data_IF_114689263819
#
_entry.id   IF_114689263819
#
_cell.length_a   1.000
_cell.length_b   1.000
_cell.length_c   1.000
_cell.angle_alpha   90.00
_cell.angle_beta   90.00
_cell.angle_gamma   90.00
#
_symmetry.space_group_name_H-M   'P 1'
#
loop_
_entity.id
_entity.type
_entity.pdbx_description
1 polymer ?
#
# COMPACT_ATOMS: atom_id res chain seq x y z
N UNK A 1 -2.47 31.54 -10.28
CA UNK A 1 -1.10 30.79 -10.14
C UNK A 1 -1.16 29.73 -11.69
N UNK A 2 -2.21 28.82 -11.56
CA UNK A 2 -1.80 27.65 -12.83
C UNK A 2 -1.68 28.27 -14.62
N UNK A 3 -2.80 29.12 -14.84
CA UNK A 3 -2.60 30.16 -15.60
C UNK A 3 -1.00 30.71 -15.97
N UNK A 4 -0.51 31.44 -14.74
CA UNK A 4 1.18 31.87 -15.53
C UNK A 4 1.56 30.81 -15.64
N UNK A 5 1.60 29.55 -14.83
CA UNK A 5 2.40 28.21 -15.03
C UNK A 5 1.89 28.03 -16.45
N UNK A 6 0.95 27.95 -17.01
CA UNK A 6 0.09 27.66 -18.66
C UNK A 6 1.43 28.30 -19.57
N UNK A 7 1.22 29.52 -19.41
CA UNK A 7 2.37 30.53 -19.74
C UNK A 7 3.34 30.68 -19.92
N UNK A 8 4.35 30.09 -18.87
CA UNK A 8 5.38 29.75 -18.60
C UNK A 8 5.61 28.91 -20.00
N UNK A 9 5.13 27.50 -19.43
CA UNK A 9 5.55 26.45 -20.86
C UNK A 9 5.07 26.80 -22.14
N UNK A 10 4.56 27.28 -22.63
CA UNK A 10 3.82 28.34 -24.01
C UNK A 10 5.38 29.16 -24.16
N UNK A 11 5.85 29.80 -23.20
CA UNK A 11 7.37 30.90 -23.55
C UNK A 11 6.51 32.37 -24.19
N UNK A 12 5.33 32.24 -23.04
CA UNK A 12 4.60 33.77 -23.48
C UNK A 12 4.57 34.37 -21.94
N UNK A 13 5.52 34.60 -21.57
CA UNK A 13 5.55 35.20 -19.68
C UNK A 13 6.55 36.78 -20.33
N UNK A 14 5.74 37.75 -19.89
CA UNK A 14 6.56 39.18 -19.91
C UNK A 14 7.26 38.92 -18.51
N UNK A 15 7.96 40.22 -18.47
CA UNK A 15 9.69 40.02 -17.91
C UNK A 15 9.00 40.45 -15.96
N UNK A 16 7.80 41.00 -16.03
CA UNK A 16 7.18 41.32 -14.76
C UNK A 16 6.59 40.05 -14.26
N UNK A 17 5.42 38.99 -15.08
CA UNK A 17 5.46 37.89 -14.99
C UNK A 17 6.50 36.73 -14.17
N UNK A 18 7.72 36.79 -15.36
CA UNK A 18 8.23 35.91 -14.59
C UNK A 18 9.69 36.12 -12.64
N UNK A 19 9.23 37.36 -13.26
CA UNK A 19 9.38 37.91 -12.01
C UNK A 19 8.50 37.26 -10.39
N UNK A 20 7.18 37.38 -11.15
CA UNK A 20 6.02 36.88 -9.84
C UNK A 20 6.04 35.41 -9.87
N UNK A 21 6.43 34.61 -10.91
CA UNK A 21 6.97 33.27 -10.64
C UNK A 21 7.91 32.94 -10.34
N UNK A 22 8.96 33.65 -9.96
CA UNK A 22 10.28 33.46 -9.19
C UNK A 22 9.97 33.65 -7.81
N UNK A 23 8.98 34.59 -7.40
CA UNK A 23 9.00 35.29 -6.16
C UNK A 23 8.35 33.70 -5.39
N UNK A 24 7.04 33.30 -6.10
CA UNK A 24 6.32 32.31 -5.57
C UNK A 24 6.97 31.01 -5.44
N UNK A 25 7.88 30.66 -6.45
CA UNK A 25 8.61 29.61 -6.31
C UNK A 25 8.89 29.50 -4.96
N UNK A 26 10.26 30.87 -4.43
CA UNK A 26 10.86 30.89 -3.24
C UNK A 26 10.40 31.00 -2.16
N UNK A 27 8.57 31.30 -2.17
CA UNK A 27 8.28 31.81 -0.88
C UNK A 27 7.46 29.83 -0.33
N UNK A 28 7.95 29.16 -0.65
CA UNK A 28 7.95 27.64 -0.70
C UNK A 28 7.80 26.40 -1.03
N UNK A 29 8.90 25.27 -0.35
CA UNK A 29 9.13 24.45 -1.08
C UNK A 29 8.26 23.50 -1.63
N UNK A 30 6.96 23.65 -1.32
CA UNK A 30 5.47 23.07 -2.12
C UNK A 30 5.76 23.86 -3.17
N UNK A 31 5.55 25.15 -3.48
CA UNK A 31 4.98 25.53 -4.85
C UNK A 31 6.74 25.13 -5.62
N UNK A 32 7.46 24.74 -5.49
CA UNK A 32 8.30 24.30 -5.61
C UNK A 32 8.34 22.44 -6.71
N UNK A 33 8.17 22.09 -6.00
CA UNK A 33 7.30 20.56 -6.32
C UNK A 33 6.37 21.05 -7.20
N UNK A 34 5.25 21.16 -6.93
CA UNK A 34 3.73 21.82 -7.60
C UNK A 34 4.43 22.16 -9.59
N UNK A 35 5.63 23.14 -9.06
CA UNK A 35 6.31 23.28 -10.47
C UNK A 35 6.63 22.38 -11.18
N UNK A 36 7.56 21.06 -10.53
CA UNK A 36 8.40 20.22 -11.17
C UNK A 36 7.32 19.35 -11.78
N UNK A 37 6.48 19.05 -11.47
CA UNK A 37 5.27 18.17 -11.46
C UNK A 37 4.72 18.43 -12.71
N UNK A 38 4.11 20.11 -12.57
CA UNK A 38 3.75 20.47 -14.01
C UNK A 38 5.02 20.01 -14.91
N UNK A 39 5.85 20.93 -14.54
CA UNK A 39 6.81 20.50 -15.99
C UNK A 39 7.09 19.32 -16.83
N UNK A 40 7.32 18.46 -15.51
CA UNK A 40 7.39 17.15 -16.03
C UNK A 40 6.14 16.38 -16.66
N UNK A 41 4.63 17.16 -16.77
CA UNK A 41 3.92 16.49 -17.59
C UNK A 41 4.05 17.52 -19.07
N UNK A 42 4.18 18.32 -18.70
CA UNK A 42 4.80 19.34 -20.25
C UNK A 42 5.22 18.21 -20.98
N UNK A 43 6.78 17.99 -20.45
CA UNK A 43 7.98 17.37 -20.98
C UNK A 43 7.35 16.36 -21.77
N UNK A 44 6.26 15.66 -21.22
CA UNK A 44 5.77 14.12 -21.24
C UNK A 44 4.98 14.64 -22.71
N UNK A 45 4.20 15.69 -22.66
CA UNK A 45 2.92 16.08 -23.90
C UNK A 45 3.74 16.18 -25.03
N UNK A 46 5.17 17.26 -24.99
CA UNK A 46 5.87 17.73 -26.02
C UNK A 46 7.04 16.89 -26.58
N UNK A 47 6.91 15.69 -25.82
CA UNK A 47 7.70 14.99 -26.46
C UNK A 47 6.66 13.68 -27.39
N UNK A 48 5.94 13.81 -26.61
CA UNK A 48 4.45 13.10 -28.06
C UNK A 48 4.24 13.76 -28.94
N UNK A 49 3.90 15.27 -28.81
CA UNK A 49 3.52 15.59 -30.34
C UNK A 49 5.05 15.96 -30.77
N UNK A 50 6.44 16.37 -30.44
CA UNK A 50 7.34 16.19 -31.37
C UNK A 50 7.43 15.04 -31.90
N UNK A 51 6.99 13.72 -31.89
CA UNK A 51 7.35 12.48 -32.02
C UNK A 51 6.57 12.39 -33.25
N UNK A 52 4.82 13.13 -33.03
CA UNK A 52 4.13 13.02 -34.67
C UNK A 52 4.73 14.53 -35.78
N UNK A 53 5.31 14.76 -35.51
CA UNK A 53 6.21 16.14 -36.72
C UNK A 53 6.77 15.28 -37.12
N UNK A 54 7.65 14.82 -36.88
CA UNK A 54 9.08 13.77 -37.08
C UNK A 54 8.49 12.68 -38.22
N UNK A 55 7.18 12.18 -37.49
CA UNK A 55 6.49 11.17 -38.53
C UNK A 55 5.58 11.88 -39.50
N UNK A 56 5.68 12.89 -39.72
CA UNK A 56 4.85 13.76 -40.65
C UNK A 56 5.80 14.02 -41.84
N UNK A 57 6.94 14.72 -40.90
CA UNK A 57 7.69 15.14 -42.32
C UNK A 57 8.61 13.92 -43.30
N UNK A 58 8.75 12.70 -41.94
CA UNK A 58 8.73 11.80 -43.03
C UNK A 58 8.28 11.24 -44.30
N UNK A 59 6.67 11.33 -43.84
CA UNK A 59 5.76 10.63 -45.03
C UNK A 59 5.36 12.02 -46.21
N UNK A 60 5.87 13.02 -45.49
CA UNK A 60 5.95 14.00 -46.84
C UNK A 60 7.32 14.12 -47.75
N UNK A 61 8.39 13.49 -47.40
CA UNK A 61 9.01 13.35 -48.10
C UNK A 61 9.45 12.34 -49.08
N UNK A 62 8.84 11.22 -49.40
CA UNK A 62 8.47 10.16 -49.76
C UNK A 62 7.32 10.43 -51.11
N UNK A 63 7.09 11.34 -51.21
CA UNK A 63 5.70 11.83 -52.29
C UNK A 63 6.39 13.19 -53.59
N UNK A 64 7.54 12.84 -54.20
CA UNK A 64 8.29 13.15 -55.10
C UNK A 64 7.69 12.75 -56.37
N UNK A 65 7.20 13.59 -57.20
CA UNK A 65 6.47 13.27 -58.51
C UNK A 65 6.34 12.47 -59.37
N UNK A 66 4.99 12.40 -59.79
CA UNK A 66 3.97 11.99 -60.60
C UNK A 66 2.94 12.66 -60.99
N UNK A 67 2.26 13.39 -61.78
CA UNK A 67 1.30 13.25 -63.13
C UNK A 67 0.06 12.33 -62.86
N UNK A 68 -0.89 13.05 -63.14
CA UNK A 68 -2.81 12.38 -62.52
C UNK A 68 -3.54 13.16 -61.78
N UNK A 69 -4.27 14.10 -62.20
CA UNK A 69 -5.37 14.65 -62.16
C UNK A 69 -6.84 13.82 -61.37
N UNK A 70 -6.43 12.40 -61.62
CA UNK A 70 -7.83 10.95 -61.14
C UNK A 70 -7.27 10.85 -60.43
N UNK A 71 -6.53 10.45 -59.76
CA UNK A 71 -6.08 9.74 -58.07
C UNK A 71 -6.00 10.65 -57.43
N UNK A 72 -6.32 11.93 -57.22
CA UNK A 72 -6.07 12.41 -56.17
C UNK A 72 -7.28 12.32 -55.39
N UNK A 73 -8.40 11.61 -55.58
CA UNK A 73 -9.50 11.57 -54.62
C UNK A 73 -9.67 10.43 -53.79
N UNK A 74 -8.93 9.30 -54.82
CA UNK A 74 -8.60 7.67 -54.02
C UNK A 74 -7.40 8.08 -52.77
N UNK A 75 -6.36 8.83 -52.89
CA UNK A 75 -5.25 8.86 -52.21
C UNK A 75 -5.98 9.89 -50.67
N UNK A 76 -6.88 10.50 -50.87
CA UNK A 76 -7.41 11.53 -49.84
C UNK A 76 -8.29 10.30 -49.16
N UNK A 77 -9.38 9.52 -49.66
CA UNK A 77 -9.83 8.14 -49.03
C UNK A 77 -8.82 7.35 -48.14
N UNK A 78 -7.82 6.92 -48.78
CA UNK A 78 -6.81 6.10 -48.32
C UNK A 78 -6.07 6.33 -47.05
N UNK A 79 -5.98 8.17 -47.31
CA UNK A 79 -5.03 8.65 -46.13
C UNK A 79 -5.95 9.19 -44.84
N UNK A 80 -7.19 9.50 -45.30
CA UNK A 80 -8.78 9.26 -44.28
C UNK A 80 -8.63 7.83 -43.15
N UNK A 81 -8.35 6.91 -44.38
CA UNK A 81 -8.47 5.37 -43.35
C UNK A 81 -7.43 5.50 -42.54
N UNK A 82 -6.06 5.55 -43.03
CA UNK A 82 -5.20 5.33 -42.39
C UNK A 82 -5.14 6.39 -40.62
N UNK A 83 -5.96 7.22 -40.88
CA UNK A 83 -5.60 7.98 -39.57
C UNK A 83 -6.83 8.00 -38.76
N UNK A 84 -7.49 7.64 -39.37
CA UNK A 84 -9.13 6.94 -38.54
C UNK A 84 -8.71 5.42 -38.01
N UNK A 85 -7.80 4.63 -38.36
CA UNK A 85 -7.56 3.21 -37.63
C UNK A 85 -5.99 3.76 -36.63
N UNK A 86 -5.62 4.51 -36.81
CA UNK A 86 -4.50 5.13 -36.29
C UNK A 86 -5.24 5.47 -34.57
N UNK A 87 -6.15 7.20 -34.93
CA UNK A 87 -7.27 7.59 -34.07
C UNK A 87 -7.84 6.53 -33.04
N UNK A 88 -8.69 5.08 -33.76
CA UNK A 88 -9.34 3.87 -33.10
C UNK A 88 -8.22 3.00 -32.38
N UNK A 89 -6.86 3.05 -32.87
CA UNK A 89 -5.99 2.07 -32.26
C UNK A 89 -5.38 3.05 -30.82
N UNK A 90 -5.08 3.81 -30.99
CA UNK A 90 -4.77 5.03 -29.80
C UNK A 90 -5.99 5.61 -28.74
N UNK A 91 -6.96 5.35 -29.36
CA UNK A 91 -8.43 5.34 -28.49
C UNK A 91 -8.46 4.01 -27.74
N UNK A 92 -8.79 2.94 -28.59
CA UNK A 92 -8.35 1.64 -28.00
C UNK A 92 -7.61 1.22 -26.84
N UNK A 93 -6.13 1.70 -27.19
CA UNK A 93 -5.15 1.57 -26.22
C UNK A 93 -5.08 2.75 -24.97
N UNK A 94 -5.86 3.93 -25.51
CA UNK A 94 -6.17 4.77 -24.11
C UNK A 94 -7.06 4.46 -23.27
N UNK A 95 -8.64 3.46 -23.83
CA UNK A 95 -9.58 2.88 -23.34
C UNK A 95 -9.01 1.56 -22.69
N UNK A 96 -8.27 1.20 -22.76
CA UNK A 96 -7.29 -0.39 -22.29
C UNK A 96 -6.69 -0.04 -21.14
N UNK A 97 -5.73 1.28 -21.25
CA UNK A 97 -5.08 1.76 -20.00
C UNK A 97 -5.93 2.59 -18.95
N UNK A 98 -7.02 2.92 -19.45
CA UNK A 98 -7.83 4.41 -18.37
C UNK A 98 -8.71 3.09 -17.64
N UNK A 99 -8.61 1.97 -17.88
CA UNK A 99 -9.64 1.19 -16.98
C UNK A 99 -8.64 0.19 -15.43
N UNK A 100 -7.18 -0.06 -15.82
CA UNK A 100 -6.33 -0.57 -14.79
C UNK A 100 -5.80 0.47 -14.15
N UNK A 101 -5.95 -0.40 -12.59
CA UNK A 101 -5.50 0.04 -11.83
C UNK A 101 -3.57 0.46 -11.50
N UNK A 102 -2.98 1.26 -11.44
CA UNK A 102 -2.04 1.15 -10.84
C UNK A 102 -1.58 1.25 -9.96
N UNK A 103 -0.30 0.71 -9.55
CA UNK A 103 0.31 0.04 -7.91
C UNK A 103 0.01 1.22 -7.09
N UNK A 104 0.50 2.16 -7.44
CA UNK A 104 0.25 3.52 -6.55
C UNK A 104 -1.23 3.97 -5.82
N UNK A 105 -2.09 3.33 -6.88
CA UNK A 105 -3.74 4.27 -7.17
C UNK A 105 -4.12 3.04 -5.86
N UNK A 106 -3.59 1.40 -6.39
CA UNK A 106 -3.95 0.77 -5.54
C UNK A 106 -3.56 0.82 -4.11
N UNK A 107 -2.22 1.04 -4.00
CA UNK A 107 -1.79 1.29 -2.34
C UNK A 107 -2.67 2.44 -1.45
N UNK A 108 -2.65 3.73 -2.10
CA UNK A 108 -3.49 5.27 -2.18
C UNK A 108 -4.83 3.76 -1.30
N UNK A 109 -6.09 3.89 -2.32
CA UNK A 109 -7.36 3.06 -1.77
C UNK A 109 -6.81 2.09 -0.64
N UNK A 110 -5.89 0.86 -0.62
CA UNK A 110 -5.39 0.19 0.51
C UNK A 110 -5.35 1.26 1.68
N UNK A 111 -4.36 2.49 1.87
CA UNK A 111 -4.37 3.84 2.63
C UNK A 111 -5.80 3.95 3.32
N UNK A 112 -6.68 4.31 2.13
CA UNK A 112 -7.64 4.94 2.52
C UNK A 112 -8.62 4.23 3.20
N UNK A 113 -8.99 2.74 2.61
CA UNK A 113 -9.73 1.64 3.25
C UNK A 113 -9.49 0.80 4.70
N UNK A 114 -8.44 1.42 4.78
CA UNK A 114 -7.33 0.85 6.43
C UNK A 114 -7.81 1.68 7.66
N UNK A 115 -8.15 3.01 7.15
CA UNK A 115 -8.50 4.12 7.92
C UNK A 115 -9.98 4.46 8.43
N UNK A 116 -10.44 3.38 8.09
CA UNK A 116 -12.09 2.76 8.76
C UNK A 116 -12.10 2.39 9.84
N UNK A 117 -13.05 3.22 10.53
CA UNK A 117 -13.16 2.64 11.90
C UNK A 117 -14.40 1.34 11.96
N UNK A 118 -13.58 0.26 12.75
CA UNK A 118 -14.50 -1.07 12.77
C UNK A 118 -14.05 -2.04 13.26
N UNK A 119 -14.51 -3.40 13.27
CA UNK A 119 -14.09 -4.60 14.28
C UNK A 119 -13.08 -5.32 13.16
N UNK A 120 -11.84 -5.94 13.28
CA UNK A 120 -10.99 -7.00 12.47
C UNK A 120 -10.84 -8.02 13.44
N UNK A 121 -10.94 -8.80 12.75
CA UNK A 121 -10.37 -10.28 13.27
C UNK A 121 -9.32 -11.16 12.30
N UNK A 122 -7.48 -11.35 12.31
CA UNK A 122 -7.32 -11.29 11.79
C UNK A 122 -6.63 -13.17 12.37
N UNK A 123 -6.90 -14.18 11.38
CA UNK A 123 -6.30 -15.71 11.93
C UNK A 123 -4.72 -15.57 11.20
N UNK A 124 -3.72 -15.51 12.38
CA UNK A 124 -2.14 -15.65 11.97
C UNK A 124 -1.97 -16.85 11.88
N UNK A 125 -1.26 -17.48 10.73
CA UNK A 125 -0.74 -18.44 10.64
C UNK A 125 0.87 -18.85 10.04
N UNK A 126 1.75 -19.55 10.86
CA UNK A 126 3.21 -19.94 9.63
C UNK A 126 2.77 -20.24 8.51
N UNK A 127 3.89 -20.08 7.63
CA UNK A 127 4.11 -20.31 6.58
C UNK A 127 5.40 -20.78 6.15
N UNK A 128 6.52 -20.87 7.09
CA UNK A 128 7.49 -21.76 7.00
C UNK A 128 6.87 -23.43 7.35
N UNK A 129 7.18 -23.94 6.03
CA UNK A 129 7.47 -25.70 6.21
C UNK A 129 8.14 -26.35 7.59
N UNK A 130 9.14 -25.77 7.24
CA UNK A 130 10.83 -26.15 8.25
C UNK A 130 10.40 -25.07 9.65
N UNK A 131 9.50 -24.13 9.73
CA UNK A 131 9.43 -24.20 11.41
C UNK A 131 9.36 -24.72 12.20
N UNK A 132 10.03 -25.09 13.28
CA UNK A 132 9.83 -25.65 14.45
C UNK A 132 9.70 -25.36 15.44
N UNK A 133 8.64 -24.95 16.29
CA UNK A 133 8.95 -24.11 17.09
C UNK A 133 9.73 -23.97 18.18
N UNK A 134 10.97 -22.96 18.59
CA UNK A 134 11.60 -23.21 19.99
C UNK A 134 11.07 -23.20 21.39
N UNK A 135 11.34 -24.20 21.76
CA UNK A 135 11.06 -25.06 23.07
C UNK A 135 9.16 -24.10 23.73
N UNK A 136 8.49 -25.34 24.41
CA UNK A 136 7.16 -24.64 24.81
C UNK A 136 6.99 -24.02 25.62
N UNK A 137 8.05 -23.14 25.99
CA UNK A 137 8.10 -22.01 27.16
C UNK A 137 7.37 -20.75 26.17
N UNK A 138 7.00 -20.38 24.99
CA UNK A 138 6.39 -19.28 24.48
C UNK A 138 5.41 -19.54 23.48
N UNK A 139 4.42 -18.79 23.43
CA UNK A 139 3.09 -18.48 23.05
C UNK A 139 3.31 -18.50 21.32
N UNK A 140 2.83 -20.00 20.74
CA UNK A 140 2.54 -19.96 19.27
C UNK A 140 2.08 -18.64 18.48
N UNK A 141 2.58 -18.29 17.56
CA UNK A 141 2.43 -17.17 16.73
C UNK A 141 1.39 -17.79 15.61
N UNK A 142 1.44 -19.23 15.30
CA UNK A 142 0.58 -20.04 14.24
C UNK A 142 -0.93 -20.30 15.20
N UNK A 143 -1.69 -20.05 14.47
CA UNK A 143 -2.50 -20.16 15.01
C UNK A 143 -3.34 -19.00 15.92
N UNK A 144 -2.82 -17.97 15.98
CA UNK A 144 -3.16 -16.72 16.60
C UNK A 144 -4.16 -16.16 16.61
N UNK A 145 -5.24 -15.80 16.90
CA UNK A 145 -5.92 -14.09 16.57
C UNK A 145 -6.18 -13.20 16.98
N UNK A 146 -5.68 -11.77 16.66
CA UNK A 146 -5.51 -10.91 16.30
C UNK A 146 -6.83 -10.04 16.30
N UNK A 147 -8.00 -9.45 17.35
CA UNK A 147 -8.81 -8.11 17.10
C UNK A 147 -8.06 -6.94 16.80
N UNK A 148 -8.60 -5.65 16.46
CA UNK A 148 -8.57 -4.69 16.06
C UNK A 148 -9.55 -4.02 16.16
N UNK A 149 -9.78 -2.88 16.60
CA UNK A 149 -11.02 -1.92 16.63
C UNK A 149 -10.28 -0.40 15.86
N UNK A 150 -8.67 -0.01 16.42
CA UNK A 150 -7.96 0.85 16.44
C UNK A 150 -6.34 0.36 16.75
N UNK A 151 -5.14 1.46 16.10
CA UNK A 151 -4.44 1.28 16.64
C UNK A 151 -4.15 0.78 18.13
N UNK A 152 -4.88 1.77 18.79
CA UNK A 152 -3.98 1.59 20.59
C UNK A 152 -5.55 0.40 20.86
N UNK A 153 -6.37 -0.06 20.16
CA UNK A 153 -7.54 -0.77 20.84
C UNK A 153 -7.22 -2.31 19.92
N UNK A 154 -6.39 -3.06 20.57
CA UNK A 154 -6.35 -4.89 20.35
C UNK A 154 -6.45 -6.25 21.15
N UNK A 155 -6.76 -6.33 20.81
CA UNK A 155 -6.35 -7.79 21.53
C UNK A 155 -5.81 -8.86 21.00
N UNK A 156 -4.32 -9.70 21.19
CA UNK A 156 -3.66 -10.95 20.70
C UNK A 156 -4.06 -11.87 21.45
N UNK A 157 -4.22 -12.90 20.74
CA UNK A 157 -4.43 -14.59 21.85
C UNK A 157 -3.82 -15.43 20.94
N UNK A 158 -3.09 -15.88 21.81
CA UNK A 158 -2.01 -16.75 21.68
C UNK A 158 -1.93 -18.34 22.32
N UNK A 159 -1.37 -19.30 22.21
CA UNK A 159 -1.84 -20.61 22.37
C UNK A 159 -0.14 -21.13 22.80
N UNK A 160 0.14 -21.91 23.80
CA UNK A 160 0.58 -22.68 23.89
C UNK A 160 0.79 -23.96 23.35
N UNK A 161 1.50 -24.96 23.03
CA UNK A 161 1.52 -26.40 22.93
C UNK A 161 0.61 -26.96 23.66
N UNK A 162 0.88 -26.79 24.61
CA UNK A 162 -0.04 -27.45 25.71
C UNK A 162 -1.81 -26.82 25.86
N UNK A 163 -2.08 -26.02 24.57
CA UNK A 163 -3.30 -25.22 24.83
C UNK A 163 -3.93 -24.20 25.40
N UNK A 164 -2.92 -23.94 26.59
CA UNK A 164 -3.12 -22.81 27.45
C UNK A 164 -3.11 -21.51 26.33
N UNK A 165 -3.52 -20.06 27.11
CA UNK A 165 -3.40 -18.93 26.22
C UNK A 165 -3.05 -18.26 26.87
N UNK A 166 -2.01 -17.24 26.42
CA UNK A 166 -1.13 -15.75 26.43
C UNK A 166 -2.34 -14.94 25.64
N UNK A 167 -2.66 -13.90 26.41
CA UNK A 167 -3.45 -12.40 25.84
C UNK A 167 -2.97 -11.43 26.18
N UNK A 168 -2.43 -10.87 25.42
CA UNK A 168 -2.17 -9.54 25.54
C UNK A 168 -3.20 -8.26 24.68
N UNK A 169 -3.11 -7.23 25.11
CA UNK A 169 -4.04 -6.22 24.28
C UNK A 169 -3.68 -4.66 25.08
N UNK A 170 -4.74 -4.07 24.34
CA UNK A 170 -4.54 -2.57 24.84
C UNK A 170 -5.84 -1.99 24.49
N UNK A 171 -6.59 -1.56 25.63
CA UNK A 171 -7.71 -0.74 25.18
C UNK A 171 -7.99 0.57 24.97
N UNK A 172 -7.15 1.26 24.34
CA UNK A 172 -6.76 2.51 24.00
C UNK A 172 -6.18 3.79 24.82
N UNK A 173 -5.63 3.13 26.12
CA UNK A 173 -5.19 3.78 27.29
C UNK A 173 -4.19 3.37 28.08
N UNK A 174 -4.03 1.82 28.30
CA UNK A 174 -3.58 1.12 28.58
C UNK A 174 -3.13 -0.15 28.06
N UNK A 175 -2.13 -0.76 28.11
CA UNK A 175 -1.80 -1.89 27.40
C UNK A 175 -1.29 -3.31 28.63
N UNK A 176 -1.89 -4.38 28.22
CA UNK A 176 -2.12 -5.68 29.64
C UNK A 176 -1.23 -6.89 28.66
N UNK A 177 -1.08 -7.83 29.78
CA UNK A 177 -0.45 -8.92 29.64
C UNK A 177 -1.27 -9.86 30.61
N UNK A 178 -2.35 -11.09 30.27
CA UNK A 178 -2.73 -11.93 30.73
C UNK A 178 -1.90 -13.25 30.21
N UNK A 179 -1.30 -13.34 31.14
CA UNK A 179 -0.01 -14.72 31.20
C UNK A 179 -1.34 -15.94 31.49
N UNK A 180 -1.11 -17.72 30.76
CA UNK A 180 -2.24 -18.42 31.38
C UNK A 180 -1.67 -18.99 32.47
N UNK A 181 -0.64 -18.78 33.75
CA UNK A 181 -0.18 -18.51 35.12
C UNK A 181 0.19 -17.38 35.77
N UNK A 182 0.07 -17.10 37.05
CA UNK A 182 0.33 -16.05 37.55
C UNK A 182 -0.70 -14.73 37.50
N UNK A 183 0.17 -13.64 37.63
CA UNK A 183 -0.53 -12.51 37.66
C UNK A 183 -1.00 -11.61 36.54
N UNK A 184 -1.37 -10.82 36.24
CA UNK A 184 -1.67 -10.13 34.62
C UNK A 184 -1.27 -9.36 35.41
N UNK A 185 -0.87 -8.46 33.94
CA UNK A 185 -0.04 -7.17 34.47
C UNK A 185 -0.49 -6.30 33.28
N UNK A 186 -0.56 -4.97 33.88
CA UNK A 186 -1.08 -3.86 33.48
C UNK A 186 -0.08 -2.51 32.67
N UNK A 187 0.15 -1.82 32.11
CA UNK A 187 0.77 -0.47 32.05
C UNK A 187 0.31 0.36 31.54
N UNK A 188 0.99 2.02 31.85
CA UNK A 188 0.21 3.35 31.07
C UNK A 188 1.05 3.21 29.79
N UNK A 189 2.01 2.59 29.34
CA UNK A 189 2.63 2.42 28.78
C UNK A 189 1.88 1.30 27.30
N UNK A 190 0.91 2.35 26.18
CA UNK A 190 0.09 1.81 25.28
C UNK A 190 1.22 0.57 24.24
N UNK A 191 2.16 0.65 24.50
CA UNK A 191 3.38 -0.15 23.67
C UNK A 191 4.06 -1.50 24.49
N UNK A 192 3.89 -0.88 26.25
CA UNK A 192 4.48 -2.16 26.47
C UNK A 192 4.69 -3.28 26.19
N UNK A 193 3.39 -4.02 25.81
CA UNK A 193 2.78 -5.34 26.09
C UNK A 193 2.43 -5.64 24.01
N UNK A 194 2.22 -4.31 23.50
CA UNK A 194 2.15 -4.45 22.22
C UNK A 194 3.82 -5.23 21.26
N UNK A 195 4.70 -6.31 22.43
CA UNK A 195 5.64 -6.78 21.66
C UNK A 195 6.07 -7.34 20.75
N UNK A 196 7.00 -7.57 19.98
CA UNK A 196 7.24 -8.35 18.54
C UNK A 196 6.79 -9.28 18.38
N UNK A 197 6.27 -10.45 17.14
CA UNK A 197 6.19 -11.78 17.08
C UNK A 197 7.39 -12.15 17.70
N UNK A 198 7.10 -13.35 18.82
CA UNK A 198 7.96 -14.16 19.23
C UNK A 198 9.12 -14.41 18.18
N UNK A 199 10.28 -13.73 18.07
CA UNK A 199 11.54 -14.39 17.73
C UNK A 199 11.94 -13.28 16.69
N UNK A 200 10.89 -11.96 16.67
CA UNK A 200 11.11 -11.17 15.74
C UNK A 200 11.29 -9.77 16.33
N UNK A 201 12.42 -9.14 15.57
CA UNK A 201 12.51 -7.30 16.10
C UNK A 201 11.64 -6.41 15.97
N UNK A 202 10.75 -6.80 15.41
CA UNK A 202 9.26 -6.01 15.51
C UNK A 202 8.19 -6.55 15.77
N UNK A 203 7.46 -5.44 15.88
CA UNK A 203 5.92 -5.01 16.67
C UNK A 203 5.29 -6.00 15.15
N UNK A 204 4.07 -6.71 16.11
CA UNK A 204 3.13 -7.21 15.48
C UNK A 204 2.75 -6.30 14.48
N UNK A 205 2.97 -6.37 12.88
CA UNK A 205 2.81 -5.88 11.92
C UNK A 205 1.01 -5.97 12.24
N UNK A 206 -0.16 -5.09 11.46
CA UNK A 206 -1.39 -5.46 11.07
C UNK A 206 -2.23 -4.92 12.66
N UNK A 207 -1.50 -4.07 13.35
CA UNK A 207 -2.41 -3.28 14.49
C UNK A 207 -2.54 -2.25 13.98
N UNK A 208 -1.61 -1.62 13.53
CA UNK A 208 -1.66 -0.36 12.68
C UNK A 208 -1.61 -0.38 10.96
N UNK A 209 -2.64 -1.36 10.10
CA UNK A 209 -2.17 -1.56 9.09
C UNK A 209 -2.42 0.26 8.39
N UNK A 210 -2.68 0.85 8.62
CA UNK A 210 -2.57 2.24 7.59
C UNK A 210 -0.96 2.67 8.00
N UNK A 211 -0.55 2.95 9.00
CA UNK A 211 0.83 3.02 8.99
C UNK A 211 2.00 2.60 8.49
N UNK A 212 1.29 1.08 8.82
CA UNK A 212 2.23 -0.06 7.53
C UNK A 212 2.13 0.18 6.52
N UNK A 213 1.26 0.31 5.72
CA UNK A 213 0.94 0.36 4.32
C UNK A 213 1.48 2.30 4.17
N UNK A 214 1.57 2.80 4.79
CA UNK A 214 2.02 4.17 4.27
C UNK A 214 3.71 3.77 4.39
N UNK A 215 4.62 3.04 5.10
CA UNK A 215 6.24 2.59 5.04
C UNK A 215 6.11 2.13 3.85
N UNK A 216 5.34 1.47 3.14
CA UNK A 216 5.18 0.77 1.92
C UNK A 216 5.72 1.92 0.64
N UNK A 217 5.19 3.00 1.00
CA UNK A 217 5.94 4.34 -0.03
C UNK A 217 7.23 4.76 0.12
N UNK A 218 7.99 4.62 0.35
CA UNK A 218 9.41 4.81 1.00
C UNK A 218 9.97 3.59 1.07
N UNK A 219 10.32 2.40 1.72
CA UNK A 219 10.94 1.46 1.62
C UNK A 219 10.87 0.20 0.75
N UNK A 220 9.51 -0.03 -0.14
CA UNK A 220 9.62 -1.18 -0.85
C UNK A 220 9.34 -0.57 -2.44
N UNK A 221 9.80 -1.05 -3.41
CA UNK A 221 9.00 -1.32 -4.68
C UNK A 221 7.57 -2.21 -4.35
N UNK A 222 6.40 -1.25 -4.93
CA UNK A 222 5.28 -2.14 -5.21
C UNK A 222 5.01 -1.94 -6.65
N UNK A 223 4.28 -3.36 -6.87
CA UNK A 223 4.16 -3.72 -8.13
C UNK A 223 2.36 -4.33 -7.75
N UNK A 224 1.77 -4.57 -8.93
CA UNK A 224 0.13 -4.81 -8.89
C UNK A 224 0.14 -6.20 -9.98
N UNK A 225 -0.09 -7.03 -8.94
CA UNK A 225 0.16 -8.13 -10.19
C UNK A 225 -1.53 -8.50 -10.81
N UNK A 226 -1.61 -9.23 -12.10
CA UNK A 226 -2.42 -9.82 -12.42
C UNK A 226 -3.15 -10.62 -11.89
N UNK A 227 -2.60 -11.49 -11.30
CA UNK A 227 -2.96 -12.30 -10.02
C UNK A 227 -4.89 -11.91 -9.09
N UNK A 228 -5.55 -12.57 -9.89
CA UNK A 228 -6.76 -12.83 -9.10
C UNK A 228 -7.34 -13.73 -8.73
N UNK A 229 -7.72 -14.04 -7.21
CA UNK A 229 -8.03 -14.67 -6.92
C UNK A 229 -9.65 -14.54 -6.04
N UNK A 230 -10.53 -15.75 -5.83
CA UNK A 230 -11.91 -15.25 -5.26
C UNK A 230 -12.00 -13.90 -5.61
N UNK A 231 -11.88 -13.34 -6.59
CA UNK A 231 -12.27 -11.35 -7.05
C UNK A 231 -10.99 -10.84 -6.49
N UNK A 232 -10.47 -10.89 -6.05
CA UNK A 232 -9.22 -10.41 -4.64
C UNK A 232 -8.07 -10.38 -6.18
N UNK A 233 -7.32 -8.97 -5.76
CA UNK A 233 -5.93 -8.58 -6.41
C UNK A 233 -4.99 -8.69 -5.75
N UNK A 234 -3.76 -8.88 -6.41
CA UNK A 234 -2.56 -8.89 -5.51
C UNK A 234 -1.78 -7.58 -6.04
N UNK A 235 -1.59 -6.85 -4.61
CA UNK A 235 -0.67 -6.38 -4.94
C UNK A 235 0.98 -6.60 -4.11
N UNK A 236 1.90 -6.54 -5.05
CA UNK A 236 3.30 -7.24 -4.18
C UNK A 236 4.42 -5.96 -3.90
N UNK A 237 4.93 -6.21 -2.46
CA UNK A 237 6.07 -5.44 -2.27
C UNK A 237 6.94 -5.82 -1.80
N UNK A 238 8.33 -5.38 -2.53
CA UNK A 238 9.72 -5.83 -2.39
C UNK A 238 10.58 -4.70 -2.12
N UNK A 239 11.33 -5.24 -0.64
CA UNK A 239 12.19 -4.42 -0.06
C UNK A 239 13.01 -4.08 -0.74
N UNK A 240 12.84 -2.05 -1.07
CA UNK A 240 14.64 -2.02 -1.81
C UNK A 240 15.70 -1.83 -1.10
N UNK A 241 16.01 -2.00 0.02
CA UNK A 241 17.34 -1.79 0.44
C UNK A 241 17.48 -3.11 1.70
N UNK A 242 18.40 -4.16 1.91
CA UNK A 242 18.99 -4.35 3.38
C UNK A 242 18.63 -4.24 4.30
N UNK A 243 19.24 -2.91 4.07
CA UNK A 243 19.03 -1.53 5.10
C UNK A 243 17.79 -1.42 5.85
N UNK A 244 16.43 -1.17 5.08
CA UNK A 244 15.40 -1.50 5.32
C UNK A 244 14.93 -1.51 6.67
N UNK A 245 14.35 -1.77 7.71
CA UNK A 245 13.60 -2.40 8.13
C UNK A 245 12.52 -3.14 7.91
N UNK A 246 11.47 -4.11 8.20
CA UNK A 246 10.97 -4.95 7.71
C UNK A 246 11.10 -6.64 6.99
N UNK A 247 9.84 -6.82 6.75
CA UNK A 247 10.02 -8.03 5.84
C UNK A 247 10.78 -8.33 4.72
N UNK A 248 11.51 -8.85 3.63
CA UNK A 248 11.71 -8.75 2.34
C UNK A 248 10.87 -8.59 1.52
N UNK A 249 9.45 -8.98 1.47
CA UNK A 249 8.46 -9.09 0.74
C UNK A 249 6.97 -9.27 1.22
N UNK A 250 6.02 -8.33 0.99
CA UNK A 250 4.70 -8.19 1.64
C UNK A 250 3.82 -8.58 -0.10
N UNK A 251 2.91 -9.47 0.17
CA UNK A 251 1.72 -9.48 -0.79
C UNK A 251 0.61 -9.25 0.35
N UNK A 252 -0.23 -8.17 -0.53
CA UNK A 252 -1.82 -7.71 0.02
C UNK A 252 -2.62 -8.24 -1.27
N UNK A 253 -3.94 -8.89 -0.43
CA UNK A 253 -4.33 -9.67 -1.20
C UNK A 253 -5.77 -8.94 -0.74
N UNK A 254 -6.42 -7.77 -2.13
CA UNK A 254 -7.60 -7.14 -1.14
C UNK A 254 -8.84 -7.17 -2.56
N UNK A 255 -9.78 -6.48 -2.26
CA UNK A 255 -10.81 -6.42 -3.26
C UNK A 255 -10.41 -4.75 -3.70
N UNK A 256 -10.52 -5.37 -5.22
CA UNK A 256 -9.97 -3.39 -5.98
C UNK A 256 -11.11 -2.19 -5.93
N UNK A 257 -12.14 -2.87 -5.25
CA UNK A 257 -13.50 -2.04 -5.45
C UNK A 257 -13.47 -0.93 -4.02
N UNK A 258 -13.43 -2.06 -2.95
CA UNK A 258 -13.44 -1.21 -1.51
C UNK A 258 -11.92 -0.99 -1.10
N UNK A 259 -11.04 -1.62 -1.47
CA UNK A 259 -10.19 -1.62 -0.81
C UNK A 259 -9.65 -2.40 0.63
N UNK A 260 -10.31 -3.58 0.45
CA UNK A 260 -10.68 -4.17 1.89
C UNK A 260 -9.08 -5.46 1.71
N UNK A 261 -8.34 -5.51 2.54
CA UNK A 261 -7.45 -6.28 2.29
C UNK A 261 -7.98 -7.70 3.13
N UNK A 262 -7.93 -9.09 2.15
CA UNK A 262 -7.96 -10.18 2.78
C UNK A 262 -7.16 -11.12 2.96
N UNK A 263 -6.05 -10.74 3.14
CA UNK A 263 -5.09 -11.66 3.41
C UNK A 263 -3.70 -10.66 3.18
N UNK A 264 -2.63 -11.03 3.51
CA UNK A 264 -1.52 -10.48 3.96
C UNK A 264 -0.64 -11.57 4.23
N UNK A 265 0.52 -11.59 3.43
CA UNK A 265 2.09 -12.33 3.32
C UNK A 265 2.78 -11.79 3.54
N UNK A 266 3.83 -12.39 4.53
CA UNK A 266 4.75 -11.37 5.09
C UNK A 266 6.20 -12.59 5.11
N UNK A 267 6.99 -12.33 3.76
CA UNK A 267 8.09 -13.34 3.67
C UNK A 267 9.54 -12.69 4.05
N UNK A 268 9.97 -13.66 4.34
CA UNK A 268 11.66 -13.15 4.69
C UNK A 268 11.67 -12.35 6.19
N UNK A 269 10.96 -12.57 7.03
CA UNK A 269 10.99 -11.73 8.46
C UNK A 269 12.66 -11.62 9.05
N UNK A 270 13.16 -11.20 9.34
CA UNK A 270 13.84 -11.31 10.18
C UNK A 270 14.14 -12.32 10.92
N UNK A 271 14.93 -13.26 11.36
CA UNK A 271 14.93 -14.02 12.32
C UNK A 271 15.85 -13.22 13.28
N UNK A 272 15.47 -13.26 14.30
CA UNK A 272 15.90 -12.99 15.77
C UNK A 272 15.57 -13.94 16.91
N UNK A 273 16.61 -14.71 17.33
CA UNK A 273 15.45 -15.62 18.19
C UNK A 273 14.54 -16.98 17.63
N UNK A 274 14.49 -17.58 16.59
CA UNK A 274 13.82 -18.49 15.92
C UNK A 274 12.58 -18.43 15.39
N UNK A 275 12.24 -17.52 15.56
CA UNK A 275 10.64 -17.55 14.77
C UNK A 275 10.52 -17.54 13.24
N UNK A 276 9.40 -17.45 12.95
CA UNK A 276 8.97 -18.12 11.58
C UNK A 276 9.34 -16.88 10.70
N UNK A 277 9.89 -17.37 9.30
CA UNK A 277 10.36 -16.27 8.53
C UNK A 277 9.18 -15.84 7.80
N UNK A 278 8.54 -16.52 7.82
CA UNK A 278 6.87 -16.03 6.91
C UNK A 278 5.87 -16.63 8.09
N UNK A 279 4.83 -15.22 7.77
CA UNK A 279 3.47 -15.33 8.27
C UNK A 279 2.46 -14.94 7.20
N UNK A 280 1.27 -15.84 6.91
CA UNK A 280 0.01 -15.32 6.66
C UNK A 280 -1.01 -14.53 7.79
N UNK A 281 -1.90 -13.94 7.24
CA UNK A 281 -2.68 -13.17 8.38
C UNK A 281 -4.04 -12.92 7.60
N UNK A 282 -4.56 -13.75 8.00
CA UNK A 282 -6.29 -13.80 7.07
C UNK A 282 -7.34 -13.07 8.00
N UNK A 283 -8.00 -12.28 7.17
CA UNK A 283 -9.11 -11.08 7.52
C UNK A 283 -10.04 -12.79 7.99
N UNK A 284 -11.29 -12.74 9.03
CA UNK A 284 -11.54 -13.43 9.44
C UNK A 284 -13.40 -12.54 9.52
N UNK A 285 -14.47 -13.33 9.46
CA UNK A 285 -15.80 -12.44 9.98
C UNK A 285 -15.73 -12.57 11.33
N UNK A 286 -15.74 -11.21 11.90
CA UNK A 286 -15.47 -10.78 13.12
C UNK A 286 -16.92 -9.83 13.79
N UNK A 287 -17.71 -11.10 14.71
CA UNK A 287 -18.52 -10.57 15.16
C UNK A 287 -18.48 -8.75 15.65
N UNK A 288 -19.24 -7.93 15.93
CA UNK A 288 -19.22 -6.52 16.71
C UNK A 288 -18.76 -7.25 18.24
N UNK A 289 -17.26 -6.52 18.74
CA UNK A 289 -17.09 -6.88 19.68
C UNK A 289 -17.38 -5.81 20.46
N UNK A 290 -18.03 -6.05 22.20
CA UNK A 290 -18.27 -5.39 23.18
C UNK A 290 -16.89 -4.31 23.60
N UNK A 291 -17.12 -3.54 23.86
CA UNK A 291 -15.96 -2.34 24.22
C UNK A 291 -15.20 -3.02 25.34
N UNK A 292 -15.56 -3.98 26.24
CA UNK A 292 -15.26 -4.83 27.45
C UNK A 292 -14.64 -5.86 26.90
N UNK A 293 -14.61 -6.33 25.47
CA UNK A 293 -13.45 -7.01 25.13
C UNK A 293 -12.01 -7.26 25.03
N UNK A 294 -11.93 -5.41 25.06
CA UNK A 294 -10.57 -5.00 25.07
C UNK A 294 -9.79 -4.83 26.29
N UNK A 295 -10.96 -4.72 27.46
CA UNK A 295 -10.03 -4.82 28.59
C UNK A 295 -9.47 -6.08 28.96
N UNK A 296 -8.55 -5.69 30.04
CA UNK A 296 -8.24 -7.14 30.59
C UNK A 296 -8.70 -8.36 31.16
N UNK A 297 -9.68 -7.50 31.96
CA UNK A 297 -10.31 -8.23 32.56
C UNK A 297 -11.58 -9.01 32.18
N UNK A 298 -11.56 -8.82 30.45
CA UNK A 298 -12.43 -9.62 29.92
C UNK A 298 -11.94 -11.04 29.74
N UNK A 299 -10.47 -11.20 29.73
CA UNK A 299 -9.77 -12.34 29.66
C UNK A 299 -9.25 -12.87 30.83
N UNK A 300 -9.58 -12.67 32.04
CA UNK A 300 -9.41 -13.66 33.14
C UNK A 300 -10.64 -13.95 34.19
N UNK A 301 -10.42 -14.49 35.35
CA UNK A 301 -11.52 -14.86 36.50
C UNK A 301 -10.83 -13.19 37.13
N UNK A 302 -12.01 -12.57 38.14
CA UNK A 302 -11.75 -11.57 38.85
C UNK A 302 -10.85 -11.40 40.07
N UNK A 303 -11.04 -12.92 40.26
CA UNK A 303 -9.99 -13.18 41.67
C UNK A 303 -8.74 -12.93 41.19
N UNK A 304 -8.17 -13.44 40.13
CA UNK A 304 -7.04 -13.18 39.58
C UNK A 304 -6.23 -11.90 40.08
N UNK A 305 -4.76 -11.55 40.52
CA UNK A 305 -4.17 -10.76 41.24
C UNK A 305 -3.45 -9.97 39.87
N UNK A 306 -4.10 -8.49 39.85
CA UNK A 306 -3.49 -7.34 39.11
C UNK A 306 -2.25 -6.30 39.11
N UNK A 307 -1.76 -6.72 38.91
CA UNK A 307 0.15 -5.69 38.86
C UNK A 307 0.18 -4.67 38.19
N UNK A 308 0.28 -3.43 38.37
CA UNK A 308 0.66 -2.41 37.45
C UNK A 308 2.28 -2.47 37.49
N UNK A 309 3.00 -2.04 36.46
CA UNK A 309 4.05 -1.81 35.47
C UNK A 309 4.07 -0.80 35.11
N UNK A 310 5.37 -0.13 35.10
CA UNK A 310 5.69 1.18 34.79
C UNK A 310 6.60 1.04 33.83
#
# INVERSE_FOLDING_TARGET
MEELLSRYFDGMLSHSEERHLGDWLKASPSHSLQFAQQAKLHDRMSSIVRSREVIGRELARDGGESSGRQSRQKRWALAGGMIAILAASVLAIWWSMAGKLSASMALERLIEASGGVGDRAYLITNQDSDYIPVDGRMPSIDGAMLYVRSPDMYVLVRRFHDGRTFVTGCDGERSWAVPPDGKVRVSADPMRFRGPIPGHQYGIPFIDIRSDLLQLRHGYVVSLLDKKANGWQLLQAEKKSAQHRGPRQLELWFTPSTGVIHRMVFAGLPQAQGGPRSVAVELQDAPILPREFFQHAAHHPPDRIVVEEE
#
